data_IF_922917543568
#
_entry.id   IF_922917543568
#
_cell.length_a   1.000
_cell.length_b   1.000
_cell.length_c   1.000
_cell.angle_alpha   90.00
_cell.angle_beta   90.00
_cell.angle_gamma   90.00
#
_symmetry.space_group_name_H-M   'P 1'
#
loop_
_entity.id
_entity.type
_entity.pdbx_description
1 polymer ?
#
# COMPACT_ATOMS: atom_id res chain seq x y z
N UNK A 1 4.96 17.60 -4.50
CA UNK A 1 4.35 16.50 -3.34
C UNK A 1 3.98 16.03 -4.77
N UNK A 2 4.10 14.10 -4.19
CA UNK A 2 4.09 13.15 -5.36
C UNK A 2 2.81 12.24 -3.97
N UNK A 3 1.63 12.50 -5.12
CA UNK A 3 0.18 11.47 -4.36
C UNK A 3 0.71 9.99 -4.25
N UNK A 4 1.06 9.71 -2.90
CA UNK A 4 1.23 7.79 -2.77
C UNK A 4 -0.58 7.39 -3.02
N UNK A 5 -0.27 6.43 -4.09
CA UNK A 5 -1.18 5.51 -4.16
C UNK A 5 -0.76 3.76 -4.05
N UNK A 6 -1.81 2.92 -4.22
CA UNK A 6 -1.97 1.39 -4.39
C UNK A 6 -0.59 1.24 -5.87
N UNK A 7 0.16 0.25 -5.60
CA UNK A 7 1.48 0.58 -6.35
C UNK A 7 2.91 1.21 -6.57
N UNK A 8 2.07 2.48 -5.68
CA UNK A 8 3.59 3.31 -5.94
C UNK A 8 4.89 2.44 -4.89
N UNK A 9 6.30 2.44 -5.73
CA UNK A 9 6.78 1.83 -5.29
C UNK A 9 8.24 2.81 -5.12
N UNK A 10 9.08 3.00 -4.03
CA UNK A 10 10.12 3.99 -3.54
C UNK A 10 11.09 3.57 -4.78
N UNK A 11 12.04 4.25 -5.16
CA UNK A 11 13.17 4.08 -6.07
C UNK A 11 13.92 3.00 -5.92
N UNK A 12 14.34 2.38 -6.93
CA UNK A 12 15.04 1.12 -6.78
C UNK A 12 14.33 0.10 -5.87
N UNK A 13 12.98 -0.49 -5.74
CA UNK A 13 12.45 -1.09 -4.46
C UNK A 13 11.29 -2.02 -5.29
N UNK A 14 11.46 -1.65 -6.77
CA UNK A 14 10.80 -2.80 -7.51
C UNK A 14 10.78 -4.16 -7.06
N UNK A 15 10.30 -5.35 -6.93
CA UNK A 15 10.26 -6.34 -6.66
C UNK A 15 10.77 -6.99 -7.73
N UNK A 16 11.25 -7.95 -7.75
CA UNK A 16 12.06 -8.85 -8.83
C UNK A 16 11.17 -9.54 -9.46
N UNK A 17 10.20 -10.49 -8.54
CA UNK A 17 9.10 -11.14 -9.07
C UNK A 17 7.93 -10.67 -8.14
N UNK A 18 6.97 -9.74 -9.37
CA UNK A 18 5.83 -9.39 -9.23
C UNK A 18 4.53 -10.27 -8.37
N UNK A 19 4.62 -11.00 -9.57
CA UNK A 19 3.53 -12.54 -9.41
C UNK A 19 3.86 -13.45 -8.05
N UNK A 20 5.37 -13.59 -7.39
CA UNK A 20 5.70 -13.76 -5.97
C UNK A 20 5.23 -13.32 -5.04
N UNK A 21 5.21 -12.05 -5.71
CA UNK A 21 4.60 -10.77 -4.59
C UNK A 21 3.92 -10.64 -4.23
N UNK A 22 2.75 -10.56 -5.34
CA UNK A 22 1.24 -10.75 -4.99
C UNK A 22 0.64 -11.66 -5.05
N UNK A 23 1.33 -13.31 -4.72
CA UNK A 23 0.70 -14.36 -4.51
C UNK A 23 0.30 -14.71 -3.19
N UNK A 24 0.46 -14.41 -2.36
CA UNK A 24 -0.26 -14.20 -0.79
C UNK A 24 -1.86 -13.52 -1.13
N UNK A 25 -1.88 -12.53 -2.02
CA UNK A 25 -3.18 -11.62 -2.22
C UNK A 25 -3.90 -12.70 -2.74
N UNK A 26 -3.47 -12.83 -4.14
CA UNK A 26 -3.94 -13.07 -5.28
C UNK A 26 -4.69 -14.56 -5.06
N UNK A 27 -4.09 -15.97 -4.11
CA UNK A 27 -4.48 -16.79 -4.00
C UNK A 27 -5.96 -17.34 -3.81
N UNK A 28 -6.63 -16.53 -3.19
CA UNK A 28 -7.88 -16.71 -2.97
C UNK A 28 -8.64 -16.07 -3.58
N UNK A 29 -8.34 -14.91 -5.18
CA UNK A 29 -9.49 -14.61 -5.90
C UNK A 29 -9.73 -15.83 -6.96
N UNK A 30 -10.58 -15.53 -7.92
CA UNK A 30 -11.20 -16.70 -8.81
C UNK A 30 -9.60 -16.90 -9.47
N UNK A 31 -9.84 -18.36 -10.21
CA UNK A 31 -9.17 -18.48 -10.96
C UNK A 31 -8.10 -17.84 -12.05
N UNK A 32 -9.25 -17.30 -12.71
CA UNK A 32 -8.58 -16.41 -13.86
C UNK A 32 -7.97 -14.93 -13.46
N UNK A 33 -8.09 -14.57 -12.31
CA UNK A 33 -7.77 -13.30 -11.73
C UNK A 33 -6.59 -13.82 -11.07
N UNK A 34 -5.43 -15.05 -10.45
CA UNK A 34 -4.57 -15.53 -9.75
C UNK A 34 -3.40 -14.84 -10.48
N UNK A 35 -3.25 -15.03 -11.56
CA UNK A 35 -1.84 -14.51 -12.22
C UNK A 35 -1.76 -13.33 -12.92
N UNK A 36 -2.53 -12.51 -11.82
CA UNK A 36 -2.29 -10.69 -12.23
C UNK A 36 -1.05 -10.32 -11.64
N UNK A 37 -0.58 -9.26 -12.23
CA UNK A 37 1.05 -8.59 -11.89
C UNK A 37 0.68 -7.46 -11.56
N UNK A 38 -0.32 -6.90 -10.86
CA UNK A 38 -1.02 -5.69 -10.40
C UNK A 38 -1.90 -6.09 -9.47
N UNK A 39 -2.00 -4.69 -8.57
CA UNK A 39 -2.87 -4.53 -7.78
C UNK A 39 -4.48 -4.37 -7.99
N UNK A 40 -5.36 -5.12 -7.56
CA UNK A 40 -6.94 -4.65 -7.77
C UNK A 40 -7.16 -3.71 -6.49
N UNK A 41 -7.62 -2.28 -7.19
CA UNK A 41 -7.83 -1.67 -5.97
C UNK A 41 -9.27 -1.88 -5.37
N UNK A 42 -9.55 -1.66 -4.31
CA UNK A 42 -11.22 -2.15 -4.01
C UNK A 42 -12.08 -1.33 -4.19
N UNK A 43 -11.33 -0.09 -4.01
CA UNK A 43 -12.23 1.36 -4.25
C UNK A 43 -12.99 1.76 -5.48
N UNK A 44 -12.28 0.98 -6.55
CA UNK A 44 -12.78 1.72 -7.58
C UNK A 44 -12.64 0.25 -8.82
N UNK A 45 -12.69 -0.74 -8.43
CA UNK A 45 -12.16 -2.31 -9.20
C UNK A 45 -11.04 -1.62 -10.67
N UNK A 46 -10.34 -1.12 -10.08
CA UNK A 46 -8.86 -0.79 -11.57
C UNK A 46 -7.77 -1.74 -10.67
N UNK A 47 -7.28 -1.96 -11.71
CA UNK A 47 -5.90 -2.75 -11.38
C UNK A 47 -5.01 -1.40 -11.38
N UNK A 48 -4.11 -1.49 -10.80
CA UNK A 48 -2.40 -0.94 -10.59
C UNK A 48 -1.37 -1.28 -10.56
N UNK A 49 -0.86 -1.14 -11.72
CA UNK A 49 0.55 -1.82 -11.51
C UNK A 49 1.04 -1.00 -10.63
N UNK A 50 2.72 -1.75 -10.54
CA UNK A 50 3.75 -1.33 -9.88
C UNK A 50 4.35 0.06 -10.82
N UNK A 51 4.73 0.91 -9.88
CA UNK A 51 5.12 2.15 -10.43
C UNK A 51 6.28 2.85 -9.59
N UNK A 52 6.98 2.74 -9.64
CA UNK A 52 8.23 3.75 -9.39
C UNK A 52 8.16 5.23 -8.97
N UNK A 53 8.56 6.20 -8.01
CA UNK A 53 8.27 7.22 -6.98
C UNK A 53 9.38 7.45 -6.98
N UNK A 54 10.41 8.92 -7.40
CA UNK A 54 11.23 9.12 -6.77
C UNK A 54 11.45 9.50 -5.30
N UNK A 55 12.49 9.52 -4.90
CA UNK A 55 12.83 9.35 -3.07
C UNK A 55 11.92 8.10 -2.55
N UNK A 56 12.00 7.91 -1.25
CA UNK A 56 11.63 7.22 -0.33
C UNK A 56 11.01 7.25 0.52
N UNK A 57 9.12 8.03 -0.10
CA UNK A 57 8.09 8.45 0.65
C UNK A 57 7.04 7.43 1.12
N UNK A 58 7.04 5.95 0.04
CA UNK A 58 6.53 5.05 0.80
C UNK A 58 6.98 4.39 2.17
N UNK A 59 7.96 4.35 2.59
CA UNK A 59 9.41 4.08 3.23
C UNK A 59 8.88 5.13 4.42
N UNK A 60 8.94 6.34 4.16
CA UNK A 60 8.86 7.28 5.27
C UNK A 60 7.15 6.92 5.94
N UNK A 61 6.20 6.87 4.81
CA UNK A 61 4.99 6.70 5.35
C UNK A 61 4.62 5.23 6.00
N UNK A 62 5.36 4.37 5.90
CA UNK A 62 5.04 3.00 6.67
C UNK A 62 6.06 2.85 7.87
N UNK A 63 6.83 4.10 8.10
CA UNK A 63 7.60 4.06 9.54
C UNK A 63 6.86 4.91 10.22
N UNK A 64 6.29 6.14 10.06
CA UNK A 64 5.30 7.21 9.99
C UNK A 64 3.96 5.87 10.59
N UNK A 65 3.20 5.12 9.96
CA UNK A 65 1.85 4.68 10.26
C UNK A 65 2.20 3.22 11.70
N UNK A 66 3.45 2.87 11.45
CA UNK A 66 4.32 1.97 12.56
C UNK A 66 4.67 2.66 13.62
N UNK A 67 5.11 3.83 14.02
CA UNK A 67 5.52 4.84 14.89
C UNK A 67 4.48 5.10 15.81
N UNK A 68 3.28 5.26 14.97
CA UNK A 68 1.66 5.67 15.42
C UNK A 68 0.63 4.88 15.80
N UNK A 69 1.52 3.52 15.39
CA UNK A 69 0.51 2.03 16.27
C UNK A 69 -0.36 1.44 14.65
N UNK A 70 -0.22 2.61 13.65
CA UNK A 70 -1.44 2.05 12.44
C UNK A 70 -0.89 0.93 11.54
N UNK A 71 0.44 0.91 11.81
CA UNK A 71 1.11 -0.86 11.02
C UNK A 71 1.78 -1.30 12.12
N UNK A 72 2.13 -1.84 13.15
CA UNK A 72 2.79 -2.61 14.23
C UNK A 72 3.39 -3.46 13.33
N UNK A 73 2.93 -4.43 12.61
CA UNK A 73 3.91 -4.99 11.71
C UNK A 73 4.43 -5.01 10.48
N UNK A 74 4.35 -3.32 10.15
CA UNK A 74 4.83 -3.21 9.04
C UNK A 74 6.10 -4.02 8.60
N UNK A 75 6.19 -4.36 7.31
CA UNK A 75 7.30 -4.23 6.32
C UNK A 75 7.84 -3.30 5.76
N UNK A 76 8.88 -2.17 6.09
CA UNK A 76 9.33 -1.73 5.71
C UNK A 76 9.95 -1.01 3.84
N UNK A 77 9.42 -1.87 3.66
CA UNK A 77 9.60 -1.92 1.95
C UNK A 77 9.86 -1.13 0.61
N UNK A 78 9.37 -0.48 1.20
CA UNK A 78 9.08 1.16 0.29
C UNK A 78 8.07 0.65 -0.85
N UNK A 79 7.08 -0.39 -0.85
CA UNK A 79 6.57 -0.93 -1.32
C UNK A 79 5.02 -0.24 -1.03
N UNK A 80 4.25 0.49 -1.46
CA UNK A 80 2.87 0.73 -1.22
C UNK A 80 1.52 -0.41 -1.70
N UNK A 81 1.60 -1.42 -1.03
CA UNK A 81 0.91 -2.74 -1.06
C UNK A 81 -0.38 -2.69 -0.13
N UNK A 82 -1.63 -3.25 -0.23
CA UNK A 82 -2.39 -3.53 0.20
C UNK A 82 -2.43 -3.14 1.92
N UNK A 83 -1.09 -3.95 2.65
CA UNK A 83 -1.63 -3.17 3.89
C UNK A 83 -0.65 -2.15 4.50
N UNK A 84 -0.01 -1.36 3.33
CA UNK A 84 -0.21 0.20 3.74
C UNK A 84 -1.08 1.06 3.26
N UNK A 85 -1.69 0.38 2.84
CA UNK A 85 -3.04 1.27 2.04
C UNK A 85 -4.70 0.42 3.29
N UNK A 86 -4.48 -0.45 3.75
CA UNK A 86 -5.29 -0.59 4.68
C UNK A 86 -4.93 0.47 6.33
N UNK A 87 -3.79 0.46 6.61
CA UNK A 87 -2.65 1.40 7.38
C UNK A 87 -2.88 2.99 7.21
N UNK A 88 -2.96 3.37 6.03
CA UNK A 88 -3.46 4.71 5.64
C UNK A 88 -5.07 5.06 5.80
N UNK A 89 -5.57 4.08 5.42
CA UNK A 89 -7.04 4.16 5.53
C UNK A 89 -7.55 4.12 7.05
N UNK A 90 -6.89 3.72 7.63
CA UNK A 90 -7.19 3.54 9.29
C UNK A 90 -6.57 4.83 10.46
N UNK A 91 -5.42 5.23 9.39
CA UNK A 91 -4.77 6.98 10.02
C UNK A 91 -5.78 7.58 9.75
N UNK A 92 -6.22 8.02 8.40
CA UNK A 92 -7.20 8.93 7.82
C UNK A 92 -8.46 8.70 8.55
N UNK A 93 -9.00 8.02 8.93
CA UNK A 93 -10.31 7.30 9.52
C UNK A 93 -10.01 7.87 11.08
N UNK A 94 -8.97 7.67 11.66
CA UNK A 94 -8.75 7.78 13.02
C UNK A 94 -8.57 9.61 12.91
N UNK A 95 -7.25 10.36 12.04
CA UNK A 95 -7.72 12.00 12.42
C UNK A 95 -9.17 12.41 11.57
N UNK A 96 -10.17 12.05 10.96
CA UNK A 96 -10.97 12.11 10.16
C UNK A 96 -12.09 12.40 11.73
N UNK A 97 -12.48 11.07 12.42
CA UNK A 97 -13.25 10.81 13.52
C UNK A 97 -12.89 11.13 14.73
N UNK A 98 -11.33 11.15 15.60
CA UNK A 98 -11.25 11.37 16.40
C UNK A 98 -10.90 13.11 16.75
N UNK A 99 -9.43 13.26 15.92
CA UNK A 99 -8.67 14.22 15.78
C UNK A 99 -9.43 15.44 15.22
N UNK A 100 -10.36 15.29 14.20
CA UNK A 100 -11.09 16.06 13.29
C UNK A 100 -12.01 17.00 14.06
N UNK A 101 -12.65 15.67 15.34
CA UNK A 101 -13.73 16.58 16.02
C UNK A 101 -13.50 17.69 17.28
N UNK A 102 -11.93 17.48 17.44
CA UNK A 102 -11.44 18.58 18.33
C UNK A 102 -11.23 20.04 17.03
N UNK A 103 -12.64 20.95 17.03
CA UNK A 103 -13.03 21.86 16.42
C UNK A 103 -14.12 22.79 17.23
#
# INVERSE_FOLDING_TARGET
MNTLKLGSVDNGKLPQNKEEFLKPYHRWMATKLRNKKQFRDEANYKWQDFKEVEGQDVFRLQRFLKSKGFFPNAQLSGIFGYGTQAATRLFQEYVYSIEGKIQ
#
